data_IF_497164786224
#
_entry.id   IF_497164786224
#
_cell.length_a   1.000
_cell.length_b   1.000
_cell.length_c   1.000
_cell.angle_alpha   90.00
_cell.angle_beta   90.00
_cell.angle_gamma   90.00
#
_symmetry.space_group_name_H-M   'P 1'
#
loop_
_entity.id
_entity.type
_entity.pdbx_description
1 polymer ?
#
# COMPACT_ATOMS: atom_id res chain seq x y z
N UNK A 1 -56.71 -9.81 -21.61
CA UNK A 1 -55.17 -10.06 -21.97
C UNK A 1 -54.39 -8.75 -22.65
N UNK A 2 -54.28 -7.91 -21.98
CA UNK A 2 -52.91 -6.93 -21.55
C UNK A 2 -51.65 -7.18 -21.92
N UNK A 3 -50.73 -7.32 -22.85
CA UNK A 3 -49.47 -7.81 -23.36
C UNK A 3 -48.49 -6.51 -23.06
N UNK A 4 -48.08 -6.59 -21.91
CA UNK A 4 -46.37 -5.76 -21.76
C UNK A 4 -45.62 -6.24 -22.13
N UNK A 5 -45.25 -5.32 -23.17
CA UNK A 5 -44.03 -5.27 -24.13
C UNK A 5 -42.95 -4.89 -22.96
N UNK A 6 -41.90 -5.36 -22.43
CA UNK A 6 -40.92 -4.89 -22.36
C UNK A 6 -39.73 -4.54 -23.21
N UNK A 7 -39.21 -3.06 -23.05
CA UNK A 7 -38.80 -2.79 -24.50
C UNK A 7 -37.37 -2.78 -23.06
N UNK A 8 -36.34 -3.28 -23.88
CA UNK A 8 -34.83 -3.90 -23.71
C UNK A 8 -34.31 -2.15 -24.32
N UNK A 9 -34.13 -1.72 -23.49
CA UNK A 9 -33.21 -0.69 -23.26
C UNK A 9 -31.87 -0.48 -23.55
N UNK A 10 -31.02 -1.01 -24.74
CA UNK A 10 -29.62 -0.84 -24.28
C UNK A 10 -29.34 0.36 -23.89
N UNK A 11 -28.80 0.24 -22.32
CA UNK A 11 -28.21 1.25 -21.31
C UNK A 11 -26.94 1.61 -22.57
N UNK A 12 -26.87 2.59 -22.79
CA UNK A 12 -25.29 3.61 -22.64
C UNK A 12 -24.86 3.38 -21.23
N UNK A 13 -23.64 2.78 -21.44
CA UNK A 13 -22.61 2.47 -20.00
C UNK A 13 -22.50 4.11 -20.03
N UNK A 14 -22.97 4.68 -19.03
CA UNK A 14 -22.88 5.23 -18.18
C UNK A 14 -21.59 5.56 -17.33
N UNK A 15 -20.91 5.89 -17.91
CA UNK A 15 -19.83 5.84 -17.13
C UNK A 15 -19.52 5.95 -15.72
N UNK A 16 -19.69 4.58 -14.57
CA UNK A 16 -19.71 4.80 -13.97
C UNK A 16 -18.10 5.20 -13.45
N UNK A 17 -18.33 6.08 -12.21
CA UNK A 17 -17.10 6.79 -10.91
C UNK A 17 -17.10 5.88 -9.81
N UNK A 18 -16.28 4.83 -10.03
CA UNK A 18 -15.49 4.31 -8.80
C UNK A 18 -14.29 4.41 -8.27
N UNK A 19 -14.94 4.37 -6.97
CA UNK A 19 -13.90 4.61 -5.77
C UNK A 19 -12.22 4.03 -6.20
N UNK A 20 -11.25 4.71 -6.17
CA UNK A 20 -10.22 3.71 -5.82
C UNK A 20 -9.13 4.35 -5.11
N UNK A 21 -9.83 4.57 -3.71
CA UNK A 21 -8.71 4.95 -2.55
C UNK A 21 -8.28 6.53 -3.19
N UNK A 22 -7.41 7.35 -1.53
CA UNK A 22 -6.48 8.38 -1.85
C UNK A 22 -5.02 7.78 -1.99
N UNK A 23 -4.67 8.70 -2.95
CA UNK A 23 -3.31 8.37 -2.83
C UNK A 23 -2.47 9.16 -2.17
N UNK A 24 -2.02 8.79 -0.99
CA UNK A 24 -1.17 9.76 -0.22
C UNK A 24 0.44 10.05 -0.41
N UNK A 25 1.11 9.35 -1.17
CA UNK A 25 2.14 9.74 -2.27
C UNK A 25 2.25 11.20 -3.00
N UNK A 26 2.98 12.33 -2.99
CA UNK A 26 2.29 13.10 -3.97
C UNK A 26 3.09 12.46 -4.70
N UNK A 27 2.98 13.12 -6.21
CA UNK A 27 3.76 13.07 -7.41
C UNK A 27 4.54 11.48 -7.76
N UNK A 28 3.37 10.12 -7.37
CA UNK A 28 4.02 9.30 -7.45
C UNK A 28 4.62 8.81 -9.30
N UNK A 29 4.25 9.80 -10.33
CA UNK A 29 4.88 9.49 -11.67
C UNK A 29 6.70 10.34 -11.48
N UNK A 30 6.42 11.11 -10.58
CA UNK A 30 7.86 11.95 -10.38
C UNK A 30 8.33 12.70 -11.13
N UNK A 31 6.71 13.34 -11.95
CA UNK A 31 6.96 14.52 -12.67
C UNK A 31 7.74 15.66 -12.60
N UNK A 32 7.67 15.60 -10.97
CA UNK A 32 8.68 17.22 -10.53
C UNK A 32 9.75 16.80 -10.10
N UNK A 33 10.28 15.56 -10.60
CA UNK A 33 11.64 15.65 -9.74
C UNK A 33 11.93 15.12 -8.33
N UNK A 34 13.36 15.76 -7.69
CA UNK A 34 13.14 15.83 -6.56
C UNK A 34 14.50 16.72 -5.86
N UNK A 35 13.85 16.96 -4.89
CA UNK A 35 14.39 18.12 -4.13
C UNK A 35 15.63 17.68 -2.97
N UNK A 36 16.95 18.03 -3.22
CA UNK A 36 18.00 17.07 -3.03
C UNK A 36 18.40 18.16 -1.94
N UNK A 37 18.76 17.28 -0.43
CA UNK A 37 18.93 18.11 1.05
C UNK A 37 20.81 17.89 0.62
N UNK A 38 21.98 18.72 0.58
CA UNK A 38 23.01 18.40 0.88
C UNK A 38 23.58 17.42 1.75
N UNK A 39 24.40 16.92 1.68
CA UNK A 39 25.39 16.14 2.51
C UNK A 39 25.99 16.78 3.44
N UNK A 40 26.13 16.37 4.78
CA UNK A 40 26.76 17.26 5.66
C UNK A 40 27.08 15.74 7.21
N UNK A 41 28.34 16.22 7.42
CA UNK A 41 28.62 15.01 8.57
C UNK A 41 28.31 15.94 9.67
N UNK A 42 27.45 15.34 10.27
CA UNK A 42 26.71 15.07 11.13
C UNK A 42 25.54 16.28 11.29
N UNK A 43 24.30 15.94 11.18
CA UNK A 43 22.82 16.23 10.81
C UNK A 43 22.86 17.30 12.65
N UNK A 44 22.06 18.45 12.34
CA UNK A 44 21.03 19.26 11.12
C UNK A 44 21.52 20.51 10.42
N UNK A 45 22.67 20.77 10.62
CA UNK A 45 23.07 22.25 9.64
C UNK A 45 22.87 22.16 8.52
N UNK A 46 22.59 21.08 7.85
CA UNK A 46 22.29 20.64 6.44
C UNK A 46 21.40 21.34 6.25
N UNK A 47 20.16 20.76 6.61
CA UNK A 47 18.45 21.28 6.58
C UNK A 47 18.37 22.56 6.02
N UNK A 48 19.03 23.48 6.40
CA UNK A 48 19.36 25.18 5.60
C UNK A 48 19.69 25.57 4.80
N UNK A 49 20.74 24.54 4.30
CA UNK A 49 21.19 24.84 3.43
C UNK A 49 21.10 24.78 1.62
N UNK A 50 21.21 25.57 1.07
CA UNK A 50 20.19 25.38 -0.50
C UNK A 50 19.97 24.11 -0.77
N UNK A 51 19.00 23.30 -1.33
CA UNK A 51 18.71 22.47 -2.23
C UNK A 51 19.19 22.18 -3.07
N UNK A 52 19.43 21.04 -3.89
CA UNK A 52 19.74 20.43 -5.37
C UNK A 52 18.46 20.17 -6.08
N UNK A 53 18.04 20.33 -7.09
CA UNK A 53 17.19 20.07 -7.74
C UNK A 53 17.17 19.14 -9.31
N UNK A 54 17.20 17.65 -8.40
CA UNK A 54 17.08 16.78 -10.15
C UNK A 54 15.67 16.59 -10.83
N UNK A 55 15.50 17.32 -11.93
CA UNK A 55 14.37 17.34 -12.91
C UNK A 55 14.35 16.00 -13.27
N UNK A 56 12.64 15.25 -13.64
CA UNK A 56 12.37 14.21 -14.04
C UNK A 56 12.77 15.19 -16.20
N UNK A 57 13.87 14.68 -16.89
CA UNK A 57 13.88 15.04 -18.12
C UNK A 57 12.70 14.32 -18.87
N UNK A 58 11.65 13.53 -18.48
CA UNK A 58 10.93 12.80 -19.23
C UNK A 58 9.66 13.02 -18.75
N UNK A 59 9.46 14.49 -17.98
CA UNK A 59 8.44 14.98 -17.69
C UNK A 59 7.92 16.36 -18.65
N UNK A 60 6.75 16.65 -18.58
CA UNK A 60 6.20 18.23 -19.81
C UNK A 60 5.69 18.71 -18.47
N UNK A 61 6.36 18.86 -17.15
CA UNK A 61 5.64 19.55 -16.06
C UNK A 61 6.78 20.21 -15.24
N UNK A 62 7.65 20.64 -15.30
CA UNK A 62 9.08 20.56 -14.75
C UNK A 62 8.67 22.20 -13.14
N UNK A 63 7.71 22.61 -13.46
CA UNK A 63 7.35 24.28 -12.93
C UNK A 63 6.80 24.48 -11.63
N UNK A 64 7.39 23.20 -10.46
CA UNK A 64 6.28 23.24 -9.25
C UNK A 64 7.34 22.59 -8.15
N UNK A 65 7.63 23.02 -6.82
CA UNK A 65 8.13 22.42 -5.96
C UNK A 65 8.16 21.02 -5.81
N UNK A 66 9.60 19.85 -5.81
CA UNK A 66 9.78 18.61 -5.56
C UNK A 66 8.32 18.78 -4.29
N UNK A 67 7.71 17.34 -4.66
CA UNK A 67 7.32 16.74 -3.32
C UNK A 67 8.04 15.82 -2.46
N UNK A 68 9.19 15.17 -3.51
CA UNK A 68 10.15 14.38 -3.24
C UNK A 68 11.50 15.27 -2.64
N UNK A 69 11.55 14.56 -1.69
CA UNK A 69 12.89 15.04 -0.87
C UNK A 69 14.00 14.00 -0.95
N UNK A 70 15.04 14.13 -1.11
CA UNK A 70 16.39 13.23 -0.96
C UNK A 70 17.01 13.72 0.06
N UNK A 71 17.66 12.65 0.51
CA UNK A 71 18.01 13.28 1.81
C UNK A 71 19.79 11.95 1.38
N UNK A 72 20.67 12.91 2.18
CA UNK A 72 22.32 12.52 1.86
C UNK A 72 23.12 12.14 3.09
N UNK A 73 22.29 12.07 4.45
CA UNK A 73 22.76 12.15 5.63
C UNK A 73 23.83 11.07 5.92
N UNK A 74 25.39 11.96 6.35
CA UNK A 74 26.38 11.34 6.67
C UNK A 74 27.15 10.82 5.88
N UNK A 75 26.95 11.32 4.30
CA UNK A 75 27.54 11.09 3.29
C UNK A 75 28.59 11.60 2.64
N UNK A 76 29.74 11.33 2.56
CA UNK A 76 31.13 12.66 1.83
C UNK A 76 30.78 13.56 0.08
N UNK A 77 30.00 13.14 -0.19
CA UNK A 77 29.33 13.31 -1.70
C UNK A 77 28.56 14.23 -1.24
N UNK A 78 28.16 14.91 -2.47
CA UNK A 78 26.71 15.68 -2.96
C UNK A 78 26.73 15.24 -4.04
N UNK A 79 25.48 14.66 -4.54
CA UNK A 79 24.58 14.88 -5.95
C UNK A 79 24.40 16.28 -6.39
N UNK A 80 25.17 16.68 -7.64
CA UNK A 80 24.73 17.72 -8.25
C UNK A 80 23.67 17.55 -9.70
N UNK A 81 22.95 18.23 -9.93
CA UNK A 81 22.28 18.48 -11.36
C UNK A 81 22.45 18.22 -11.91
N UNK A 82 23.89 17.99 -12.60
CA UNK A 82 24.73 17.51 -13.85
C UNK A 82 24.11 15.91 -14.08
N UNK A 83 22.61 15.42 -14.54
CA UNK A 83 22.63 14.07 -14.77
C UNK A 83 23.38 13.62 -16.33
N UNK A 84 23.23 12.39 -16.34
CA UNK A 84 23.92 11.59 -17.62
C UNK A 84 22.74 11.14 -18.08
N UNK A 85 22.42 10.50 -19.24
CA UNK A 85 21.39 9.51 -20.00
C UNK A 85 21.79 8.76 -20.00
N UNK A 86 20.94 7.12 -19.55
CA UNK A 86 21.22 5.71 -19.49
C UNK A 86 20.42 5.36 -20.15
N UNK A 87 20.73 3.82 -20.37
CA UNK A 87 19.36 3.18 -20.96
C UNK A 87 19.94 1.52 -20.35
N UNK A 88 19.22 0.95 -19.75
CA UNK A 88 20.01 -0.12 -19.08
C UNK A 88 19.06 -1.28 -19.58
N UNK A 89 18.67 -1.35 -21.01
CA UNK A 89 18.12 -2.21 -22.44
C UNK A 89 16.44 -2.22 -22.36
N UNK A 90 16.08 -2.00 -21.46
CA UNK A 90 14.06 -1.72 -21.29
C UNK A 90 13.34 -0.62 -21.05
N UNK A 91 14.48 0.54 -20.29
CA UNK A 91 13.88 1.87 -20.93
C UNK A 91 15.23 3.29 -20.69
N UNK A 92 14.76 4.51 -21.06
CA UNK A 92 15.67 5.21 -20.73
C UNK A 92 16.05 5.96 -19.32
N UNK A 93 16.86 6.13 -19.04
CA UNK A 93 16.77 6.81 -17.63
C UNK A 93 17.77 8.27 -17.34
N UNK A 94 17.50 8.79 -16.04
CA UNK A 94 18.12 10.27 -16.15
C UNK A 94 19.35 9.77 -14.67
N UNK A 95 20.30 9.37 -14.73
CA UNK A 95 21.29 9.32 -13.59
C UNK A 95 22.25 10.57 -13.15
N UNK A 96 22.26 10.85 -11.61
CA UNK A 96 23.11 11.60 -10.89
C UNK A 96 23.66 10.33 -10.61
N UNK A 97 25.18 10.94 -10.40
CA UNK A 97 26.14 9.86 -9.36
C UNK A 97 27.39 10.94 -8.96
N UNK A 98 28.05 9.93 -7.57
CA UNK A 98 29.23 10.75 -7.69
C UNK A 98 30.24 9.17 -7.28
N UNK A 99 31.22 9.00 -6.95
CA UNK A 99 31.77 7.62 -6.36
C UNK A 99 31.27 7.20 -5.06
N UNK A 100 30.06 7.77 -4.09
CA UNK A 100 29.98 7.25 -3.15
C UNK A 100 28.63 6.82 -3.24
N UNK A 101 27.52 7.11 -4.99
CA UNK A 101 26.47 7.00 -4.51
C UNK A 101 25.66 7.23 -6.10
N UNK A 102 24.82 6.69 -6.41
CA UNK A 102 23.82 6.56 -7.94
C UNK A 102 22.32 6.76 -7.93
N UNK A 103 22.14 7.55 -8.21
CA UNK A 103 20.30 8.12 -8.02
C UNK A 103 20.17 7.71 -9.87
N UNK A 104 19.22 7.11 -10.48
CA UNK A 104 18.41 6.94 -11.32
C UNK A 104 16.79 7.26 -11.41
N UNK A 105 16.33 7.86 -12.04
CA UNK A 105 14.55 7.98 -12.43
C UNK A 105 14.53 7.06 -14.01
N UNK A 106 14.12 6.78 -14.10
CA UNK A 106 13.84 6.05 -15.45
C UNK A 106 12.39 6.26 -16.37
N UNK A 107 12.05 6.15 -17.41
CA UNK A 107 10.86 6.92 -17.99
C UNK A 107 9.38 5.87 -17.90
N UNK A 108 10.41 4.54 -17.46
CA UNK A 108 8.99 3.49 -16.98
C UNK A 108 8.55 3.92 -15.42
N UNK A 109 8.79 4.56 -14.53
CA UNK A 109 8.29 4.94 -13.78
C UNK A 109 9.61 4.40 -12.33
N UNK A 110 10.26 3.43 -12.71
CA UNK A 110 11.53 2.40 -11.86
C UNK A 110 12.14 3.87 -11.30
N UNK A 111 12.36 3.71 -10.20
CA UNK A 111 14.11 4.35 -9.70
C UNK A 111 15.24 3.50 -8.54
N UNK A 112 16.41 3.67 -8.94
CA UNK A 112 17.40 3.07 -8.41
C UNK A 112 18.39 3.56 -7.72
N UNK A 113 18.47 3.18 -6.48
CA UNK A 113 19.04 3.64 -5.97
C UNK A 113 20.41 2.98 -5.42
N UNK A 114 21.76 3.57 -5.38
CA UNK A 114 22.90 2.81 -5.10
C UNK A 114 23.76 3.76 -4.59
N UNK A 115 24.53 2.58 -2.92
CA UNK A 115 25.63 3.36 -2.16
C UNK A 115 26.60 2.31 -2.19
N UNK A 116 27.49 3.12 -2.34
CA UNK A 116 29.14 2.36 -2.03
C UNK A 116 29.69 2.36 -1.01
N UNK A 117 29.12 1.88 0.12
CA UNK A 117 29.66 2.25 2.02
C UNK A 117 31.02 1.90 1.92
N UNK A 118 31.80 1.06 0.66
CA UNK A 118 33.33 0.93 1.06
C UNK A 118 33.89 2.09 0.95
N UNK A 119 33.35 3.20 -0.19
CA UNK A 119 34.23 4.61 -0.11
C UNK A 119 33.58 5.57 0.52
N UNK A 120 32.24 5.83 1.15
CA UNK A 120 31.83 6.19 2.08
C UNK A 120 32.26 6.20 3.39
N UNK A 121 33.17 5.57 3.63
CA UNK A 121 33.83 5.01 5.15
C UNK A 121 35.82 4.93 4.78
N UNK A 122 35.51 5.22 3.71
CA UNK A 122 37.30 4.81 3.21
C UNK A 122 38.25 3.52 3.79
N UNK A 123 37.08 2.40 3.41
CA UNK A 123 37.82 1.14 3.60
C UNK A 123 37.67 0.90 5.19
N UNK A 124 37.17 1.76 6.15
CA UNK A 124 37.17 1.30 7.84
C UNK A 124 35.54 1.54 8.04
N UNK A 125 35.25 0.59 9.09
CA UNK A 125 34.08 -0.02 9.49
C UNK A 125 34.17 1.12 10.97
N UNK A 126 32.97 1.93 10.84
CA UNK A 126 32.43 2.72 11.15
C UNK A 126 32.36 2.68 12.88
N UNK A 127 32.64 3.25 13.89
CA UNK A 127 32.59 3.13 15.55
C UNK A 127 31.23 2.93 15.89
N UNK A 128 30.91 2.61 17.16
CA UNK A 128 29.48 2.20 17.49
C UNK A 128 28.52 3.39 17.57
N UNK A 129 28.99 4.27 17.91
CA UNK A 129 28.20 5.72 18.48
C UNK A 129 28.41 6.81 17.04
N UNK A 130 29.36 6.45 16.26
CA UNK A 130 29.51 7.25 14.34
C UNK A 130 28.18 7.28 14.01
N UNK A 131 27.75 8.46 13.18
CA UNK A 131 26.86 8.26 12.26
C UNK A 131 26.83 7.58 11.42
N UNK A 132 25.87 7.26 10.56
CA UNK A 132 26.08 6.39 9.56
C UNK A 132 25.43 7.18 8.44
N UNK A 133 25.59 6.69 6.83
CA UNK A 133 25.30 6.78 5.75
C UNK A 133 23.74 6.87 5.60
N UNK A 134 22.77 7.63 4.94
CA UNK A 134 21.78 7.27 4.27
C UNK A 134 21.54 8.19 2.50
N UNK A 135 20.96 7.20 1.61
CA UNK A 135 20.39 7.80 0.47
C UNK A 135 19.16 7.31 0.83
N UNK A 136 17.99 8.29 1.16
CA UNK A 136 16.57 8.53 1.47
C UNK A 136 15.75 9.17 0.29
N UNK A 137 14.55 8.75 0.07
CA UNK A 137 13.66 9.60 -0.66
C UNK A 137 12.40 9.83 0.42
N UNK A 138 12.31 11.10 0.86
CA UNK A 138 11.24 10.98 1.78
C UNK A 138 10.14 12.04 1.76
N UNK A 139 9.04 11.76 1.75
CA UNK A 139 7.71 13.18 1.63
C UNK A 139 7.61 13.49 3.67
N UNK A 140 6.69 14.66 3.45
CA UNK A 140 5.96 15.26 4.36
C UNK A 140 4.76 14.82 3.54
N UNK A 141 3.71 14.40 4.31
CA UNK A 141 1.94 14.01 3.51
C UNK A 141 1.28 14.76 4.87
N UNK A 142 0.98 14.11 6.05
CA UNK A 142 0.16 15.20 6.86
C UNK A 142 -1.21 15.30 6.23
N UNK A 143 -1.79 16.26 7.05
CA UNK A 143 -3.21 16.98 6.42
C UNK A 143 -3.56 17.50 5.41
N UNK A 144 -2.21 18.18 5.08
CA UNK A 144 -1.93 18.91 3.69
C UNK A 144 -1.95 18.11 2.25
N UNK A 145 -1.17 16.73 2.66
CA UNK A 145 -1.25 15.61 1.63
C UNK A 145 -2.15 15.03 1.70
N UNK A 146 -3.40 15.26 2.03
CA UNK A 146 -5.00 14.61 2.17
C UNK A 146 -4.60 13.19 3.36
N UNK A 147 -3.82 13.36 4.30
CA UNK A 147 -4.11 12.21 5.40
C UNK A 147 -5.56 12.38 6.25
N UNK A 148 -6.28 11.66 6.26
CA UNK A 148 -7.66 11.61 7.72
C UNK A 148 -6.85 10.94 8.44
N UNK A 149 -7.94 11.36 9.58
CA UNK A 149 -7.38 10.64 11.01
C UNK A 149 -7.25 9.19 10.85
N UNK A 150 -6.72 8.11 11.60
CA UNK A 150 -7.34 6.49 11.94
C UNK A 150 -8.00 6.23 11.72
N UNK A 151 -9.11 6.58 12.93
CA UNK A 151 -10.53 6.33 13.04
C UNK A 151 -11.42 5.77 11.66
N UNK A 152 -10.91 6.93 10.69
CA UNK A 152 -11.60 7.34 9.25
C UNK A 152 -10.65 6.18 7.92
N UNK A 153 -9.82 5.60 8.55
CA UNK A 153 -9.04 4.88 7.66
C UNK A 153 -9.98 2.93 8.34
N UNK A 154 -10.39 2.30 6.88
CA UNK A 154 -10.55 1.24 7.01
C UNK A 154 -9.13 0.30 6.44
N UNK A 155 -8.73 0.76 5.42
CA UNK A 155 -7.51 0.04 5.06
C UNK A 155 -6.36 1.10 4.67
N UNK A 156 -5.35 0.78 4.81
CA UNK A 156 -3.91 1.78 4.70
C UNK A 156 -2.65 0.22 3.50
N UNK A 157 -3.18 0.87 2.40
CA UNK A 157 -2.26 -0.08 1.51
C UNK A 157 -1.15 -0.08 0.98
N UNK A 158 0.34 -0.57 1.38
CA UNK A 158 1.40 -0.08 0.81
C UNK A 158 1.41 -0.93 -0.53
N UNK A 159 1.92 -0.49 -1.62
CA UNK A 159 2.35 -1.56 -2.97
C UNK A 159 4.08 -0.94 -3.30
N UNK A 160 4.86 -1.74 -3.46
CA UNK A 160 5.80 -1.78 -4.31
C UNK A 160 6.63 -2.83 -4.29
N UNK A 161 7.30 -2.85 -5.57
CA UNK A 161 8.14 -4.02 -6.59
C UNK A 161 9.51 -3.43 -5.97
N UNK A 162 10.16 -4.24 -5.35
CA UNK A 162 11.61 -4.34 -5.19
C UNK A 162 12.34 -5.49 -5.58
N UNK A 163 13.67 -4.88 -6.06
CA UNK A 163 14.88 -5.64 -6.75
C UNK A 163 16.33 -5.26 -6.31
N UNK A 164 16.81 -6.28 -5.66
CA UNK A 164 18.02 -6.13 -5.66
C UNK A 164 18.77 -6.43 -6.66
N UNK A 165 19.42 -5.75 -7.41
CA UNK A 165 20.52 -5.65 -8.81
C UNK A 165 21.69 -6.08 -8.08
N UNK A 166 22.40 -5.68 -6.94
CA UNK A 166 23.90 -5.82 -6.62
C UNK A 166 23.78 -5.10 -5.00
N UNK A 167 24.64 -6.12 -4.69
CA UNK A 167 25.24 -6.63 -2.66
C UNK A 167 26.16 -7.08 -2.95
N UNK A 168 27.21 -6.15 -2.70
CA UNK A 168 28.68 -6.34 -2.04
C UNK A 168 28.89 -6.09 -0.46
N UNK A 169 28.96 -6.68 0.89
CA UNK A 169 29.20 -6.57 2.08
C UNK A 169 30.62 -6.21 2.82
N UNK A 170 31.30 -6.53 1.67
CA UNK A 170 33.02 -6.02 2.05
C UNK A 170 33.31 -6.24 2.90
N UNK A 171 33.00 -7.85 3.59
CA UNK A 171 33.39 -8.19 4.75
C UNK A 171 34.93 -8.20 5.04
N UNK A 172 35.40 -7.70 6.19
CA UNK A 172 36.71 -7.66 6.41
C UNK A 172 37.37 -7.77 7.88
N UNK A 173 38.33 -7.99 8.10
CA UNK A 173 38.67 -7.67 9.87
C UNK A 173 38.20 -6.51 10.58
N UNK A 174 37.24 -6.39 11.85
CA UNK A 174 36.93 -5.75 11.83
C UNK A 174 35.13 -5.75 11.65
N UNK A 175 34.74 -6.57 11.03
CA UNK A 175 33.24 -6.50 11.02
C UNK A 175 32.72 -6.91 12.16
N UNK A 176 31.31 -6.05 12.59
CA UNK A 176 30.70 -6.69 13.43
C UNK A 176 28.83 -6.82 13.05
N UNK A 177 28.95 -8.05 12.89
CA UNK A 177 27.43 -8.23 12.43
C UNK A 177 26.01 -7.69 13.19
N UNK A 178 26.28 -7.36 14.42
CA UNK A 178 25.41 -6.27 15.10
C UNK A 178 25.18 -4.76 15.15
N UNK A 179 26.30 -4.65 14.06
CA UNK A 179 26.77 -2.74 13.89
C UNK A 179 27.16 -2.96 12.80
N UNK A 180 27.38 -3.59 11.89
CA UNK A 180 27.53 -3.31 9.98
C UNK A 180 26.77 -4.15 9.28
N UNK A 181 26.06 -3.06 8.73
CA UNK A 181 25.19 -3.64 7.65
C UNK A 181 24.92 -2.37 6.98
N UNK A 182 24.25 -3.04 4.96
CA UNK A 182 23.75 -2.65 4.72
C UNK A 182 22.05 -2.76 4.24
N UNK A 183 21.22 -1.73 4.66
CA UNK A 183 19.63 -1.97 4.90
C UNK A 183 18.96 -1.21 4.01
N UNK A 184 17.50 -1.70 4.01
CA UNK A 184 16.64 -0.57 2.71
C UNK A 184 15.41 -0.48 3.38
N UNK A 185 15.47 0.43 4.30
CA UNK A 185 14.33 0.46 5.25
C UNK A 185 12.67 1.43 3.97
N UNK A 186 11.45 1.40 4.50
CA UNK A 186 10.69 1.89 4.11
C UNK A 186 9.79 2.58 5.64
N UNK A 187 9.74 3.49 6.15
CA UNK A 187 8.96 3.80 7.06
C UNK A 187 8.59 4.86 6.79
N UNK A 188 7.10 4.99 7.81
CA UNK A 188 6.27 6.30 7.97
C UNK A 188 5.92 6.61 9.46
N UNK A 189 5.34 8.01 9.91
CA UNK A 189 5.27 8.29 10.99
C UNK A 189 4.09 8.12 11.27
N UNK A 190 3.53 7.37 12.25
CA UNK A 190 2.02 8.31 12.63
C UNK A 190 1.93 8.61 14.14
N UNK A 191 1.62 9.82 13.39
CA UNK A 191 1.73 10.88 14.25
C UNK A 191 0.39 11.86 14.75
N UNK A 192 0.49 12.12 16.01
CA UNK A 192 -0.79 13.57 16.78
C UNK A 192 -0.40 14.72 16.39
N UNK A 193 -1.83 14.90 14.83
CA UNK A 193 -1.51 16.29 14.11
C UNK A 193 -2.68 16.94 14.56
N UNK A 194 -3.16 17.15 15.66
CA UNK A 194 -4.42 17.85 16.37
C UNK A 194 -3.70 19.37 17.24
N UNK A 195 -3.90 20.14 16.30
CA UNK A 195 -3.05 21.54 16.67
C UNK A 195 -4.19 21.98 18.25
N UNK A 196 -2.95 22.13 19.14
CA UNK A 196 -3.37 22.14 20.65
C UNK A 196 -3.45 21.47 21.57
N UNK A 197 -3.00 19.85 20.91
CA UNK A 197 -2.90 18.84 21.95
C UNK A 197 -2.10 18.59 22.38
N UNK A 198 -1.43 18.25 23.79
CA UNK A 198 0.22 18.34 24.43
C UNK A 198 1.01 17.68 23.75
N UNK A 199 0.18 16.71 22.47
CA UNK A 199 1.20 15.80 22.08
C UNK A 199 1.57 15.73 20.19
N UNK A 200 0.89 17.29 20.12
CA UNK A 200 1.14 17.36 18.94
C UNK A 200 2.39 17.27 18.51
N UNK A 201 2.50 16.75 17.02
CA UNK A 201 3.94 16.45 16.54
C UNK A 201 4.53 15.07 16.68
N UNK A 202 4.16 14.25 18.16
CA UNK A 202 4.52 13.57 18.86
C UNK A 202 4.03 11.67 17.56
N UNK A 203 4.79 11.31 17.79
CA UNK A 203 4.35 10.14 16.25
C UNK A 203 5.33 8.48 16.81
N UNK A 204 4.94 7.74 16.48
CA UNK A 204 6.14 6.61 16.41
C UNK A 204 6.18 5.86 15.02
N UNK A 205 7.85 5.40 14.39
CA UNK A 205 7.76 4.72 13.45
C UNK A 205 7.31 3.66 12.80
N UNK A 206 6.33 3.50 12.12
CA UNK A 206 5.68 2.29 11.24
C UNK A 206 6.33 1.89 9.84
N UNK A 207 6.93 0.87 9.92
CA UNK A 207 7.52 0.47 8.44
C UNK A 207 8.21 -0.57 8.07
N UNK A 208 8.29 -1.06 7.06
CA UNK A 208 8.96 -2.13 6.70
C UNK A 208 10.30 -2.17 6.26
N UNK A 209 11.50 -3.30 6.47
CA UNK A 209 12.61 -3.36 6.35
C UNK A 209 12.65 -4.25 5.16
N UNK A 210 12.37 -3.76 3.88
CA UNK A 210 12.38 -4.25 2.92
C UNK A 210 13.38 -5.32 2.77
N UNK A 211 14.52 -4.60 2.91
CA UNK A 211 15.69 -5.98 3.21
C UNK A 211 17.17 -5.37 3.89
N UNK A 212 17.61 -6.13 4.47
CA UNK A 212 18.49 -5.96 5.72
C UNK A 212 19.52 -7.36 4.74
N UNK A 213 20.91 -7.00 4.95
CA UNK A 213 22.17 -8.05 4.36
C UNK A 213 22.34 -8.88 5.51
N UNK A 214 21.84 -9.03 6.78
CA UNK A 214 21.82 -10.32 7.14
C UNK A 214 20.84 -10.51 8.03
N UNK A 215 19.37 -10.66 7.51
CA UNK A 215 18.37 -11.63 7.42
C UNK A 215 17.75 -11.53 6.18
N UNK A 216 17.26 -12.83 5.37
CA UNK A 216 16.19 -12.97 4.46
C UNK A 216 15.37 -12.03 4.87
N UNK A 217 14.26 -12.08 5.68
CA UNK A 217 13.28 -12.36 5.83
C UNK A 217 13.79 -11.47 7.43
N UNK A 218 12.98 -10.08 7.57
CA UNK A 218 13.10 -9.63 8.37
C UNK A 218 12.08 -9.73 9.74
N UNK A 219 12.53 -10.20 10.61
CA UNK A 219 11.36 -10.44 11.98
C UNK A 219 10.36 -9.01 12.21
N UNK A 220 9.24 -9.28 13.36
CA UNK A 220 8.88 -8.39 13.99
C UNK A 220 10.18 -7.55 14.87
N UNK A 221 10.03 -6.31 14.70
CA UNK A 221 11.00 -5.89 15.52
C UNK A 221 10.25 -4.35 16.30
N UNK A 222 10.21 -4.24 17.60
CA UNK A 222 9.94 -3.19 18.32
C UNK A 222 10.53 -2.41 19.29
N UNK A 223 10.84 -1.61 19.06
CA UNK A 223 11.92 -0.84 20.32
C UNK A 223 11.94 0.49 20.18
N UNK A 224 12.74 1.28 20.91
CA UNK A 224 12.81 3.04 20.92
C UNK A 224 14.09 3.19 20.17
N UNK A 225 13.55 4.33 19.48
CA UNK A 225 14.83 4.86 18.70
C UNK A 225 15.35 5.86 18.93
N UNK A 226 16.71 5.76 19.20
CA UNK A 226 17.40 6.76 19.96
C UNK A 226 17.77 8.04 19.21
N UNK A 227 17.86 7.79 17.57
CA UNK A 227 18.29 9.48 17.15
C UNK A 227 16.66 9.99 16.83
N UNK A 228 15.91 9.82 17.08
CA UNK A 228 14.16 10.21 17.43
C UNK A 228 13.17 10.28 18.84
N UNK A 229 13.64 9.87 19.50
CA UNK A 229 12.94 9.10 20.48
C UNK A 229 11.91 8.50 20.91
N UNK A 230 11.44 8.13 19.47
CA UNK A 230 10.30 7.94 19.34
C UNK A 230 10.39 6.32 19.70
N UNK A 231 9.25 5.40 19.34
CA UNK A 231 9.28 3.60 19.10
C UNK A 231 9.15 3.58 17.89
N UNK A 232 10.17 2.35 17.39
CA UNK A 232 9.56 1.50 15.74
C UNK A 232 8.71 0.82 16.06
N UNK A 233 7.65 0.36 15.29
CA UNK A 233 7.47 -0.80 15.13
C UNK A 233 7.55 -1.59 13.63
N UNK A 234 7.80 -2.72 13.65
CA UNK A 234 8.22 -2.81 12.17
C UNK A 234 7.31 -4.12 12.21
N UNK A 235 6.03 -4.58 11.67
CA UNK A 235 5.83 -6.16 11.08
C UNK A 235 6.75 -6.96 10.68
N UNK A 236 7.04 -8.15 10.64
CA UNK A 236 7.44 -9.15 10.06
C UNK A 236 7.30 -9.32 8.12
N UNK A 237 8.71 -9.25 7.87
CA UNK A 237 8.40 -8.71 6.26
C UNK A 237 7.25 -9.87 5.79
N UNK A 238 7.31 -10.77 6.12
CA UNK A 238 6.79 -12.11 5.82
C UNK A 238 5.13 -11.91 5.69
N UNK A 239 4.72 -10.69 6.47
CA UNK A 239 3.32 -10.24 6.37
C UNK A 239 2.84 -9.66 4.75
N UNK A 240 3.58 -9.35 3.99
CA UNK A 240 3.92 -8.29 3.04
C UNK A 240 4.58 -9.01 1.55
N UNK A 241 5.13 -10.09 1.71
CA UNK A 241 5.76 -10.72 0.57
C UNK A 241 6.32 -12.62 1.08
N UNK A 242 5.64 -13.34 0.40
CA UNK A 242 6.62 -14.67 0.82
C UNK A 242 8.01 -15.23 0.30
N UNK A 243 8.73 -14.06 -0.84
CA UNK A 243 9.76 -14.22 -1.54
C UNK A 243 10.91 -12.95 -0.85
N UNK A 244 11.80 -13.51 -0.06
CA UNK A 244 12.83 -12.64 0.03
C UNK A 244 13.70 -11.67 -1.58
N UNK A 245 13.72 -10.28 -0.92
CA UNK A 245 14.82 -9.42 -1.91
C UNK A 245 15.92 -9.89 -2.16
N UNK A 246 16.57 -10.71 -1.32
CA UNK A 246 17.70 -11.26 -1.69
C UNK A 246 17.43 -12.62 -2.53
N UNK A 247 16.47 -12.74 -3.63
CA UNK A 247 16.68 -13.39 -4.36
C UNK A 247 16.81 -12.90 -6.03
N UNK A 248 16.84 -11.49 -5.50
CA UNK A 248 17.20 -10.40 -6.83
C UNK A 248 16.28 -10.84 -8.03
N UNK A 249 15.26 -11.30 -7.64
CA UNK A 249 13.80 -11.43 -8.39
C UNK A 249 13.10 -10.19 -8.44
N UNK A 250 12.01 -9.45 -8.76
CA UNK A 250 11.16 -8.92 -8.89
C UNK A 250 10.60 -9.26 -7.02
N UNK A 251 10.17 -8.51 -6.10
CA UNK A 251 9.72 -9.27 -5.47
C UNK A 251 8.14 -7.63 -5.20
N UNK A 252 7.11 -8.07 -4.99
CA UNK A 252 6.02 -7.47 -5.30
C UNK A 252 5.70 -7.54 -3.28
N UNK A 253 5.70 -6.19 -2.55
CA UNK A 253 5.61 -6.07 -1.41
C UNK A 253 4.39 -4.98 -1.37
N UNK A 254 3.26 -6.30 -0.59
CA UNK A 254 1.98 -5.50 -0.93
C UNK A 254 0.93 -6.12 0.65
N UNK A 255 0.37 -4.68 1.06
CA UNK A 255 -0.05 -5.13 2.24
C UNK A 255 -1.25 -4.19 2.86
N UNK A 256 -2.13 -4.63 4.29
CA UNK A 256 -2.84 -3.48 4.70
C UNK A 256 -1.86 -3.23 5.94
N UNK A 257 -1.77 -2.00 6.09
CA UNK A 257 -0.90 -1.15 7.57
C UNK A 257 -2.11 -1.30 8.66
N UNK A 258 -3.07 -0.72 8.52
CA UNK A 258 -3.98 -0.18 9.24
C UNK A 258 -3.68 -1.56 10.82
N UNK A 259 -3.55 -2.63 10.71
CA UNK A 259 -3.50 -3.18 11.83
C UNK A 259 -2.18 -3.12 12.40
N UNK A 260 -1.34 -3.38 11.99
CA UNK A 260 -0.11 -2.91 12.17
C UNK A 260 -0.01 -1.52 12.95
N UNK A 261 -0.80 -0.13 12.50
CA UNK A 261 -0.63 0.97 13.16
C UNK A 261 -1.48 0.73 14.53
N UNK A 262 -2.29 0.20 14.60
CA UNK A 262 -3.27 0.50 15.75
C UNK A 262 -2.10 -0.59 17.13
N UNK A 263 -1.77 -1.93 16.30
CA UNK A 263 -0.38 -2.38 17.36
C UNK A 263 0.65 -1.38 17.95
N UNK A 264 1.14 -1.12 16.97
CA UNK A 264 2.12 -0.20 17.20
C UNK A 264 2.12 0.95 17.72
N UNK A 265 0.82 1.85 17.91
CA UNK A 265 0.41 2.47 18.80
C UNK A 265 -0.08 2.24 20.12
N UNK A 266 -0.94 0.49 20.39
CA UNK A 266 -0.63 0.28 21.86
C UNK A 266 0.17 -0.11 22.32
N UNK A 267 1.42 -0.09 21.11
CA UNK A 267 3.09 -0.66 21.94
C UNK A 267 4.07 0.59 22.40
N UNK A 268 3.57 1.66 21.58
CA UNK A 268 3.93 2.95 21.85
C UNK A 268 3.20 3.83 22.98
N UNK A 269 2.17 3.64 23.23
CA UNK A 269 1.31 3.79 24.39
C UNK A 269 1.99 3.35 26.19
N UNK A 270 1.93 1.72 25.76
CA UNK A 270 2.57 0.68 26.72
C UNK A 270 4.08 1.43 26.94
N UNK A 271 5.06 1.48 26.18
CA UNK A 271 5.89 2.26 26.75
C UNK A 271 5.81 3.41 27.15
N UNK A 272 5.31 4.28 26.98
CA UNK A 272 5.42 5.31 27.50
C UNK A 272 5.72 6.65 26.12
N UNK A 273 5.93 6.52 24.92
CA UNK A 273 6.33 7.39 23.52
C UNK A 273 4.71 8.34 23.89
N UNK A 274 3.91 7.39 23.64
CA UNK A 274 2.59 8.42 23.61
C UNK A 274 1.52 8.42 24.35
N UNK A 275 0.57 8.96 24.90
CA UNK A 275 -0.58 8.94 25.79
C UNK A 275 -1.55 8.43 25.73
N UNK A 276 -2.16 8.91 24.18
CA UNK A 276 -3.75 8.84 23.47
C UNK A 276 -4.37 7.43 23.19
N UNK A 277 -5.17 6.70 23.78
CA UNK A 277 -5.90 5.85 22.41
C UNK A 277 -6.06 6.09 21.18
N UNK A 278 -7.06 7.63 21.03
CA UNK A 278 -8.04 7.67 20.50
C UNK A 278 -7.00 8.05 19.22
N UNK A 279 -7.79 7.23 18.46
CA UNK A 279 -7.22 6.82 16.65
C UNK A 279 -7.68 8.48 16.14
N UNK A 280 -8.24 8.87 16.42
CA UNK A 280 -8.70 10.04 16.02
C UNK A 280 -7.79 11.83 15.68
N UNK A 281 -6.84 11.60 16.80
CA UNK A 281 -5.81 12.28 17.18
C UNK A 281 -4.59 12.04 15.75
N UNK A 282 -4.54 10.65 15.23
CA UNK A 282 -3.53 10.19 14.78
C UNK A 282 -3.79 10.47 13.19
N UNK A 283 -2.59 10.52 12.37
CA UNK A 283 -2.70 10.73 10.76
C UNK A 283 -1.15 9.94 10.10
N UNK A 284 -0.85 9.71 9.15
CA UNK A 284 -0.26 9.34 8.48
C UNK A 284 1.00 10.64 8.01
N UNK A 285 1.83 11.39 8.67
CA UNK A 285 2.70 12.12 8.84
C UNK A 285 3.57 12.18 7.59
N UNK A 286 4.85 11.58 8.06
CA UNK A 286 5.66 11.14 6.45
C UNK A 286 6.33 10.10 6.26
N UNK A 287 6.97 10.00 5.84
CA UNK A 287 7.96 8.72 4.88
C UNK A 287 9.15 8.71 4.51
N UNK A 288 9.98 7.76 4.77
CA UNK A 288 11.28 7.91 4.16
C UNK A 288 11.14 6.36 3.27
N UNK A 289 12.09 6.00 2.46
CA UNK A 289 12.49 5.17 1.79
C UNK A 289 14.10 4.80 1.27
N UNK A 290 14.76 4.14 1.25
CA UNK A 290 15.89 4.07 0.83
C UNK A 290 16.97 3.45 1.73
N UNK A 291 18.73 3.69 1.20
CA UNK A 291 19.60 3.02 2.22
C UNK A 291 20.18 3.72 3.05
N UNK A 292 20.10 3.26 4.39
CA UNK A 292 20.66 2.83 5.41
C UNK A 292 22.16 1.86 5.72
N UNK A 293 23.33 2.63 5.85
CA UNK A 293 24.37 1.60 5.54
C UNK A 293 25.16 2.00 6.70
N UNK A 294 26.10 1.29 7.57
CA UNK A 294 26.61 1.31 8.64
C UNK A 294 27.59 -0.05 8.77
N UNK A 295 27.59 -0.56 7.82
CA UNK A 295 28.89 -1.43 7.30
C UNK A 295 29.34 -0.90 5.76
N UNK A 296 30.77 -1.86 5.37
CA UNK A 296 31.11 -1.17 4.13
C UNK A 296 30.61 -1.74 2.96
N UNK A 297 29.38 -1.96 2.83
CA UNK A 297 28.41 -2.37 1.87
C UNK A 297 28.26 -1.75 0.54
N UNK A 298 28.26 -2.50 -0.34
CA UNK A 298 27.98 -1.77 -1.72
C UNK A 298 26.82 -2.49 -2.14
N UNK A 299 25.75 -1.20 -2.31
CA UNK A 299 24.22 -2.26 -2.80
C UNK A 299 23.49 -1.20 -3.15
N UNK A 300 22.79 -1.76 -4.65
CA UNK A 300 22.12 -1.20 -5.74
C UNK A 300 20.86 -1.88 -5.72
N UNK A 301 19.72 -1.01 -5.18
CA UNK A 301 18.16 -1.70 -4.97
C UNK A 301 17.28 -0.77 -6.27
N UNK A 302 16.79 -1.12 -6.87
CA UNK A 302 15.69 -1.09 -7.64
C UNK A 302 14.16 -0.84 -6.77
N UNK A 303 13.28 0.02 -7.46
CA UNK A 303 11.81 -0.35 -6.82
C UNK A 303 10.93 0.62 -7.86
N UNK A 304 9.56 0.22 -7.87
CA UNK A 304 8.42 0.84 -8.99
C UNK A 304 7.51 0.09 -8.22
N UNK A 305 6.54 0.56 -9.06
CA UNK A 305 4.42 0.21 -8.65
C UNK A 305 4.67 1.17 -6.96
N UNK A 306 5.33 2.24 -7.05
CA UNK A 306 5.59 2.76 -5.50
C UNK A 306 3.72 3.61 -5.25
N UNK A 307 3.25 2.81 -4.38
CA UNK A 307 1.88 3.65 -3.99
C UNK A 307 1.89 3.38 -2.37
N UNK A 308 1.13 4.51 -1.62
CA UNK A 308 0.11 4.69 -0.59
C UNK A 308 -1.06 4.76 -0.18
N UNK A 309 -2.10 4.21 -0.31
CA UNK A 309 -3.54 4.47 -0.40
C UNK A 309 -4.26 4.06 0.98
N UNK A 310 -4.57 5.45 1.27
CA UNK A 310 -6.00 5.41 1.94
C UNK A 310 -7.70 4.87 1.54
N UNK A 311 -7.85 3.97 1.98
CA UNK A 311 -9.39 3.88 1.85
C UNK A 311 -10.19 4.02 3.35
N UNK A 312 -11.16 4.74 2.58
CA UNK A 312 -12.30 5.57 3.97
C UNK A 312 -13.68 5.19 3.63
N UNK A 313 -14.48 5.02 4.10
CA UNK A 313 -16.00 4.91 3.89
C UNK A 313 -16.26 5.59 3.06
N UNK A 314 -15.69 6.96 2.19
CA UNK A 314 -16.40 7.79 1.24
C UNK A 314 -15.65 7.79 0.05
N UNK A 315 -14.62 6.76 0.29
CA UNK A 315 -13.70 6.45 -1.07
C UNK A 315 -12.84 4.79 -0.81
N UNK A 316 -13.81 3.60 -0.77
CA UNK A 316 -14.05 1.96 -0.12
C UNK A 316 -12.95 1.91 -1.47
N UNK A 317 -12.25 0.58 -0.59
CA UNK A 317 -11.25 0.09 -1.98
C UNK A 317 -12.34 -1.05 -2.50
N UNK A 318 -12.21 -1.13 -3.96
CA UNK A 318 -12.59 -1.98 -4.75
C UNK A 318 -11.78 -3.51 -4.94
N UNK A 319 -12.36 -5.02 -4.58
CA UNK A 319 -12.01 -5.98 -4.86
C UNK A 319 -11.53 -6.52 -6.39
N UNK A 320 -10.69 -7.09 -6.57
CA UNK A 320 -10.29 -7.46 -8.27
C UNK A 320 -9.70 -8.84 -8.07
N UNK A 321 -9.76 -9.57 -6.68
CA UNK A 321 -8.94 -11.07 -7.32
C UNK A 321 -7.44 -11.53 -8.11
N UNK A 322 -7.35 -10.19 -8.20
CA UNK A 322 -5.52 -10.00 -9.42
C UNK A 322 -4.43 -11.10 -8.69
N UNK A 323 -4.45 -11.16 -7.18
CA UNK A 323 -3.41 -12.15 -6.80
C UNK A 323 -3.48 -13.20 -6.92
N UNK A 324 -3.07 -14.30 -7.61
CA UNK A 324 -3.59 -16.22 -7.14
C UNK A 324 -3.39 -15.79 -5.78
N UNK A 325 -4.20 -16.70 -5.08
CA UNK A 325 -4.32 -17.52 -4.04
C UNK A 325 -5.33 -16.49 -2.40
N UNK A 326 -4.87 -15.31 -3.39
CA UNK A 326 -5.77 -14.14 -2.29
C UNK A 326 -7.13 -13.53 -2.59
N UNK A 327 -7.62 -13.83 -1.57
CA UNK A 327 -9.00 -14.17 -1.65
C UNK A 327 -9.47 -12.35 -0.72
N UNK A 328 -8.71 -11.45 -0.72
CA UNK A 328 -8.68 -10.12 -0.75
C UNK A 328 -9.44 -10.08 0.80
N UNK A 329 -9.41 -11.16 1.77
CA UNK A 329 -10.27 -10.30 3.24
C UNK A 329 -11.36 -11.66 3.11
N UNK A 330 -12.52 -11.71 1.70
CA UNK A 330 -13.77 -12.14 1.42
C UNK A 330 -13.23 -13.54 1.98
N UNK A 331 -14.70 -14.37 2.72
CA UNK A 331 -14.48 -15.87 3.17
C UNK A 331 -15.73 -16.19 3.17
N UNK A 332 -15.16 -17.52 2.50
CA UNK A 332 -16.46 -19.05 2.73
C UNK A 332 -17.12 -19.12 3.74
N UNK A 333 -18.92 -18.72 4.47
CA UNK A 333 -19.11 -18.99 5.41
C UNK A 333 -19.95 -20.18 5.63
N UNK A 334 -20.90 -20.27 4.94
CA UNK A 334 -21.27 -21.73 4.96
C UNK A 334 -21.89 -21.91 3.54
N UNK A 335 -21.96 -23.23 3.08
CA UNK A 335 -22.12 -24.29 1.99
C UNK A 335 -21.21 -23.67 0.21
N UNK A 336 -20.08 -23.33 0.60
CA UNK A 336 -19.71 -22.77 -0.72
C UNK A 336 -18.11 -23.91 -0.78
N UNK A 337 -17.86 -24.42 -1.38
CA UNK A 337 -17.05 -24.78 -1.86
C UNK A 337 -16.26 -24.09 -2.89
N UNK A 338 -14.62 -24.33 -3.48
CA UNK A 338 -13.81 -23.73 -4.06
C UNK A 338 -13.29 -24.63 -5.34
N UNK A 339 -13.39 -24.18 -6.40
CA UNK A 339 -12.04 -25.18 -8.00
C UNK A 339 -11.34 -24.96 -7.81
N UNK A 340 -10.23 -23.77 -7.01
CA UNK A 340 -9.11 -23.61 -7.18
C UNK A 340 -8.51 -23.35 -5.32
N UNK A 341 -7.53 -23.23 -5.14
CA UNK A 341 -6.80 -22.64 -3.99
C UNK A 341 -6.62 -21.37 -4.03
N UNK A 342 -8.42 -20.96 -3.99
CA UNK A 342 -8.79 -19.22 -3.74
C UNK A 342 -8.29 -18.27 -5.72
N UNK A 343 -8.50 -16.79 -5.56
CA UNK A 343 -8.55 -16.78 -6.71
C UNK A 343 -7.18 -17.29 -7.67
N UNK A 344 -7.61 -16.97 -8.75
CA UNK A 344 -7.07 -17.45 -10.09
C UNK A 344 -6.68 -16.86 -11.56
N UNK A 345 -5.61 -15.94 -11.62
CA UNK A 345 -6.14 -15.45 -13.18
C UNK A 345 -7.11 -14.16 -12.97
N UNK A 346 -7.05 -14.00 -12.16
CA UNK A 346 -8.37 -12.32 -11.58
C UNK A 346 -9.28 -13.00 -11.46
N UNK A 347 -9.59 -14.15 -11.51
CA UNK A 347 -11.16 -14.79 -11.42
C UNK A 347 -11.12 -16.10 -9.75
N UNK A 348 -12.45 -15.54 -9.16
CA UNK A 348 -12.44 -16.56 -7.99
C UNK A 348 -12.97 -17.30 -8.58
N UNK A 349 -13.63 -18.84 -8.54
CA UNK A 349 -14.36 -19.85 -8.97
C UNK A 349 -14.66 -20.24 -7.26
N UNK A 350 -16.12 -20.44 -7.62
CA UNK A 350 -16.83 -21.47 -5.93
C UNK A 350 -17.64 -22.42 -6.71
N UNK A 351 -18.29 -22.61 -5.56
CA UNK A 351 -19.28 -24.12 -5.96
C UNK A 351 -20.39 -24.34 -4.87
N UNK A 352 -21.08 -23.34 -5.14
CA UNK A 352 -22.45 -23.53 -4.15
C UNK A 352 -23.28 -24.66 -3.22
N UNK A 353 -22.92 -24.72 -2.79
CA UNK A 353 -23.42 -26.81 -2.28
C UNK A 353 -24.76 -26.53 -0.94
N UNK A 354 -25.65 -27.41 -1.31
CA UNK A 354 -26.95 -27.14 0.04
C UNK A 354 -27.36 -25.94 0.50
N UNK A 355 -27.69 -25.49 1.12
CA UNK A 355 -29.09 -24.28 1.13
C UNK A 355 -27.85 -23.29 2.07
N UNK A 356 -28.04 -21.69 1.42
CA UNK A 356 -27.96 -20.44 1.76
C UNK A 356 -26.79 -20.62 1.35
N UNK A 357 -26.12 -20.72 0.35
CA UNK A 357 -24.17 -20.66 0.29
C UNK A 357 -24.15 -18.86 0.21
N UNK A 358 -23.21 -19.01 1.32
CA UNK A 358 -22.60 -17.28 1.66
C UNK A 358 -21.16 -17.11 1.46
N UNK A 359 -21.25 -15.99 1.06
CA UNK A 359 -19.89 -15.45 0.97
C UNK A 359 -19.85 -13.91 1.44
N UNK A 360 -18.86 -13.88 2.59
CA UNK A 360 -18.64 -12.54 3.08
C UNK A 360 -17.15 -11.68 3.07
N UNK A 361 -18.20 -10.37 3.01
CA UNK A 361 -16.87 -9.56 2.88
C UNK A 361 -15.96 -9.28 4.02
N UNK A 362 -14.35 -8.73 4.03
CA UNK A 362 -14.28 -8.69 4.54
C UNK A 362 -14.74 -7.42 6.11
N UNK A 363 -14.31 -7.00 6.64
CA UNK A 363 -14.55 -5.42 7.98
C UNK A 363 -14.27 -4.48 6.58
N UNK A 364 -15.35 -3.37 6.64
CA UNK A 364 -15.24 -2.50 5.30
C UNK A 364 -15.76 -1.58 6.19
N UNK A 365 -15.54 -0.28 5.25
CA UNK A 365 -16.67 1.03 5.69
C UNK A 365 -16.88 1.68 4.19
N UNK A 366 -18.11 1.30 4.05
CA UNK A 366 -19.37 2.25 2.83
C UNK A 366 -19.74 3.04 3.51
N UNK A 367 -19.62 4.31 3.25
CA UNK A 367 -20.80 5.63 3.42
C UNK A 367 -22.03 5.59 2.25
N UNK A 368 -22.91 5.27 2.63
CA UNK A 368 -23.83 4.59 1.88
C UNK A 368 -24.77 6.06 1.11
N UNK A 369 -24.09 7.59 2.24
CA UNK A 369 -24.32 9.16 1.37
C UNK A 369 -23.44 9.36 -0.15
N UNK A 370 -22.15 8.44 -0.42
CA UNK A 370 -21.47 8.59 -1.74
C UNK A 370 -21.72 7.31 -2.58
N UNK A 371 -21.58 6.36 -2.06
CA UNK A 371 -21.58 4.42 -2.42
C UNK A 371 -22.72 4.84 -3.09
N UNK A 372 -23.25 4.54 -4.02
CA UNK A 372 -24.97 4.31 -4.65
C UNK A 372 -25.06 3.18 -5.57
N UNK A 373 -23.62 2.51 -6.37
CA UNK A 373 -23.75 1.53 -6.56
C UNK A 373 -22.49 0.35 -6.26
N UNK A 374 -23.09 -0.98 -6.42
CA UNK A 374 -22.26 -2.04 -6.15
C UNK A 374 -22.33 -2.84 -7.69
N UNK A 375 -20.82 -2.73 -8.02
CA UNK A 375 -20.49 -3.26 -9.55
C UNK A 375 -19.80 -4.49 -9.05
N UNK A 376 -20.44 -6.10 -9.48
CA UNK A 376 -20.42 -7.65 -9.45
C UNK A 376 -19.66 -7.53 -10.89
N UNK A 377 -18.78 -7.86 -11.22
CA UNK A 377 -18.58 -8.86 -12.81
C UNK A 377 -18.36 -10.57 -12.43
N UNK A 378 -19.42 -11.17 -12.53
CA UNK A 378 -19.44 -12.59 -12.01
C UNK A 378 -20.23 -13.45 -13.42
N UNK A 379 -20.13 -14.74 -13.03
CA UNK A 379 -20.79 -15.65 -14.21
C UNK A 379 -21.27 -16.71 -12.91
N UNK A 380 -22.51 -17.20 -13.76
CA UNK A 380 -23.05 -18.15 -13.29
C UNK A 380 -23.44 -19.22 -14.25
N UNK A 381 -22.52 -20.11 -14.10
CA UNK A 381 -22.50 -21.49 -14.94
C UNK A 381 -23.82 -22.75 -14.44
N UNK A 382 -24.87 -22.61 -15.13
CA UNK A 382 -26.03 -23.48 -14.73
C UNK A 382 -26.23 -23.68 -13.52
N UNK A 383 -26.34 -22.71 -12.81
CA UNK A 383 -26.58 -22.68 -11.03
C UNK A 383 -28.41 -22.83 -11.29
N UNK A 384 -28.87 -23.41 -10.36
CA UNK A 384 -30.25 -23.78 -10.12
C UNK A 384 -31.26 -23.01 -10.12
N UNK A 385 -30.90 -21.85 -9.59
CA UNK A 385 -31.68 -20.57 -9.81
C UNK A 385 -30.88 -19.42 -10.81
N UNK A 386 -31.83 -18.49 -11.04
CA UNK A 386 -30.87 -17.16 -11.81
C UNK A 386 -31.10 -15.94 -10.88
N UNK A 387 -30.90 -15.82 -9.61
CA UNK A 387 -31.48 -15.17 -8.69
C UNK A 387 -29.90 -15.14 -7.43
N UNK A 388 -29.41 -13.73 -7.60
CA UNK A 388 -28.02 -13.46 -6.40
C UNK A 388 -28.91 -12.51 -5.66
N UNK A 389 -28.51 -12.22 -3.91
CA UNK A 389 -28.99 -11.93 -2.97
C UNK A 389 -27.70 -11.36 -2.63
N UNK A 390 -27.43 -9.68 -2.18
CA UNK A 390 -26.69 -9.06 -1.69
C UNK A 390 -27.20 -8.39 -0.42
N UNK A 391 -26.57 -8.90 0.64
CA UNK A 391 -27.29 -8.24 1.96
C UNK A 391 -25.92 -7.49 2.46
N UNK A 392 -26.23 -5.97 3.38
CA UNK A 392 -25.73 -5.93 4.03
C UNK A 392 -25.87 -5.48 5.66
N UNK A 393 -24.84 -4.93 6.02
CA UNK A 393 -24.80 -4.82 7.52
C UNK A 393 -24.07 -3.38 8.13
N UNK A 394 -24.59 -2.87 9.41
CA UNK A 394 -24.19 -1.38 9.20
C UNK A 394 -23.08 -1.77 10.96
N UNK A 395 -23.42 -3.19 11.15
CA UNK A 395 -22.92 -4.07 12.56
C UNK A 395 -21.67 -4.96 11.93
N UNK A 396 -20.41 -4.49 11.97
CA UNK A 396 -19.20 -5.93 11.70
C UNK A 396 -19.45 -6.79 11.75
N UNK A 397 -20.14 -7.34 13.16
CA UNK A 397 -20.16 -8.69 13.90
C UNK A 397 -21.35 -9.26 13.97
N UNK A 398 -22.35 -8.21 13.61
CA UNK A 398 -23.80 -8.61 13.69
C UNK A 398 -24.84 -9.44 12.96
N UNK A 399 -25.70 -9.92 13.12
CA UNK A 399 -26.69 -11.05 11.84
C UNK A 399 -26.89 -9.84 10.99
N UNK A 400 -27.05 -10.53 9.22
CA UNK A 400 -27.65 -10.06 8.37
C UNK A 400 -29.34 -10.30 8.30
N UNK A 401 -29.91 -8.63 8.08
CA UNK A 401 -31.23 -8.94 7.88
C UNK A 401 -31.95 -8.69 6.57
N UNK A 402 -32.88 -9.56 6.43
CA UNK A 402 -33.56 -9.57 4.68
C UNK A 402 -34.47 -8.15 4.07
N UNK A 403 -34.45 -7.09 5.41
CA UNK A 403 -34.81 -5.91 4.90
C UNK A 403 -33.48 -4.94 4.55
N UNK A 404 -32.42 -5.61 4.60
CA UNK A 404 -30.65 -5.04 4.42
C UNK A 404 -30.45 -6.23 3.29
N UNK A 405 -31.58 -6.19 2.18
CA UNK A 405 -30.61 -7.24 1.18
C UNK A 405 -31.32 -6.39 -0.29
N UNK A 406 -31.01 -6.66 -1.22
CA UNK A 406 -31.75 -6.39 -2.51
C UNK A 406 -31.80 -8.11 -3.38
N UNK A 407 -32.54 -8.50 -4.16
CA UNK A 407 -32.36 -9.35 -5.13
C UNK A 407 -32.19 -8.95 -6.36
N UNK A 408 -31.53 -9.77 -7.23
CA UNK A 408 -31.33 -9.03 -8.79
C UNK A 408 -31.34 -10.55 -9.49
N UNK A 409 -31.73 -10.27 -10.90
CA UNK A 409 -32.10 -11.62 -11.48
C UNK A 409 -30.50 -11.44 -12.55
N UNK A 410 -29.47 -12.84 -12.85
CA UNK A 410 -28.90 -13.16 -13.23
C UNK A 410 -28.74 -13.87 -14.44
N UNK A 411 -28.20 -14.50 -15.17
CA UNK A 411 -28.08 -14.96 -16.31
C UNK A 411 -27.33 -16.29 -16.22
N UNK A 412 -27.85 -17.63 -16.04
CA UNK A 412 -27.17 -19.23 -16.15
C UNK A 412 -26.95 -19.52 -17.33
N UNK A 413 -25.76 -18.71 -18.34
CA UNK A 413 -25.22 -19.17 -19.17
C UNK A 413 -23.93 -19.16 -19.15
N UNK A 414 -23.24 -19.68 -18.35
CA UNK A 414 -21.89 -19.69 -17.59
C UNK A 414 -20.91 -18.31 -18.04
N UNK A 415 -21.43 -16.96 -19.11
CA UNK A 415 -20.43 -15.43 -19.57
C UNK A 415 -20.44 -14.51 -17.79
N UNK A 416 -19.22 -14.29 -18.31
CA UNK A 416 -19.31 -12.65 -17.50
C UNK A 416 -19.52 -12.17 -17.78
N UNK A 417 -21.02 -11.44 -17.15
CA UNK A 417 -21.08 -10.40 -16.99
C UNK A 417 -21.01 -9.19 -15.58
N UNK A 418 -21.22 -7.77 -15.62
CA UNK A 418 -21.47 -7.19 -14.86
C UNK A 418 -22.95 -6.68 -14.86
N UNK A 419 -23.09 -7.32 -13.58
CA UNK A 419 -24.36 -6.44 -12.72
C UNK A 419 -24.18 -5.15 -11.54
N UNK A 420 -25.05 -4.67 -12.32
CA UNK A 420 -25.31 -3.05 -11.09
C UNK A 420 -26.47 -3.14 -10.28
N UNK A 421 -26.23 -3.29 -9.28
CA UNK A 421 -26.39 -3.44 -8.03
C UNK A 421 -26.84 -1.52 -7.37
N UNK A 422 -28.36 -1.08 -7.93
CA UNK A 422 -28.15 -0.06 -7.92
C UNK A 422 -29.15 0.40 -6.37
N UNK A 423 -28.53 0.86 -5.57
CA UNK A 423 -29.11 2.24 -4.00
C UNK A 423 -29.90 3.32 -4.16
N UNK A 424 -29.88 3.63 -5.31
CA UNK A 424 -30.38 5.63 -5.56
C UNK A 424 -31.23 5.65 -4.81
N UNK A 425 -32.25 4.53 -4.90
CA UNK A 425 -33.95 4.72 -4.20
C UNK A 425 -34.13 4.21 -3.54
N UNK A 426 -33.10 3.10 -2.66
CA UNK A 426 -33.62 2.05 -1.33
C UNK A 426 -32.73 2.39 -0.04
N UNK A 427 -34.40 3.25 0.67
CA UNK A 427 -34.08 3.86 1.72
C UNK A 427 -33.62 3.17 2.82
N UNK A 428 -33.55 1.98 2.91
CA UNK A 428 -32.72 0.74 3.78
C UNK A 428 -31.28 0.75 3.27
N UNK A 429 -30.71 1.33 2.35
CA UNK A 429 -29.56 2.04 1.94
C UNK A 429 -28.85 3.03 2.88
N UNK A 430 -28.34 3.02 4.25
CA UNK A 430 -28.17 4.39 4.92
C UNK A 430 -27.20 4.11 5.52
N UNK A 431 -26.79 4.61 6.59
CA UNK A 431 -25.41 4.90 7.52
C UNK A 431 -24.07 4.60 6.62
N UNK A 432 -23.17 3.78 7.75
CA UNK A 432 -22.07 3.16 7.09
C UNK A 432 -22.20 1.67 7.02
N UNK A 433 -22.27 1.12 6.04
CA UNK A 433 -22.82 -0.28 5.57
C UNK A 433 -20.90 -0.74 6.54
N UNK A 434 -20.50 -1.90 6.96
CA UNK A 434 -19.48 -2.75 7.78
C UNK A 434 -19.14 -3.82 7.52
N UNK A 435 -20.21 -4.65 6.51
CA UNK A 435 -19.94 -5.93 5.97
C UNK A 435 -21.07 -6.11 4.97
N UNK A 436 -20.57 -7.00 3.88
CA UNK A 436 -21.57 -7.09 2.43
C UNK A 436 -21.52 -9.28 2.74
N UNK A 437 -22.41 -9.39 2.61
CA UNK A 437 -22.76 -10.98 2.37
C UNK A 437 -23.20 -11.15 0.96
N UNK A 438 -22.58 -11.66 -0.06
CA UNK A 438 -23.47 -12.39 -1.35
C UNK A 438 -23.94 -13.72 -1.56
N UNK A 439 -24.82 -14.11 -1.21
CA UNK A 439 -25.64 -15.34 -1.50
C UNK A 439 -25.54 -15.46 -3.07
N UNK A 440 -24.90 -16.94 -3.59
CA UNK A 440 -24.98 -16.59 -5.36
C UNK A 440 -26.07 -17.78 -5.67
N UNK A 441 -26.90 -18.30 -4.77
CA UNK A 441 -27.97 -18.95 -5.34
C UNK A 441 -28.72 -19.17 -3.81
N UNK A 442 -30.31 -19.91 -3.72
CA UNK A 442 -31.25 -19.89 -2.43
C UNK A 442 -30.58 -21.79 -2.08
N UNK A 443 -30.44 -22.49 -3.39
CA UNK A 443 -29.19 -23.66 -2.49
C UNK A 443 -28.96 -24.24 -4.10
N UNK A 444 -27.46 -24.71 -3.65
CA UNK A 444 -26.77 -24.83 -4.41
C UNK A 444 -27.15 -26.63 -4.74
N UNK A 445 -26.22 -26.53 -5.92
CA UNK A 445 -26.11 -27.99 -6.69
C UNK A 445 -24.24 -28.67 -6.88
N UNK A 446 -23.85 -27.45 -6.58
CA UNK A 446 -22.43 -27.86 -6.86
C UNK A 446 -22.15 -27.09 -8.21
N UNK A 447 -22.48 -26.55 -9.09
CA UNK A 447 -22.83 -25.77 -10.17
C UNK A 447 -21.23 -24.56 -9.93
N UNK A 448 -20.97 -24.00 -10.89
CA UNK A 448 -20.18 -23.23 -10.94
C UNK A 448 -20.29 -21.58 -11.03
N UNK A 449 -20.11 -21.12 -10.18
CA UNK A 449 -20.33 -19.62 -9.62
C UNK A 449 -18.76 -18.61 -9.53
N UNK A 450 -18.59 -17.85 -10.23
CA UNK A 450 -17.42 -16.94 -10.59
C UNK A 450 -17.44 -15.85 -10.35
N UNK A 451 -16.39 -15.19 -9.62
CA UNK A 451 -16.19 -13.64 -9.28
C UNK A 451 -14.92 -12.95 -9.96
N UNK A 452 -15.24 -11.49 -11.17
CA UNK A 452 -13.80 -11.90 -11.42
C UNK A 452 -13.79 -10.18 -10.75
N UNK A 453 -14.57 -9.39 -10.07
CA UNK A 453 -14.34 -8.28 -9.61
C UNK A 453 -15.58 -7.87 -8.53
N UNK A 454 -15.70 -6.94 -7.74
CA UNK A 454 -16.85 -6.14 -6.77
C UNK A 454 -16.11 -4.92 -6.76
N UNK A 455 -16.97 -3.69 -7.03
CA UNK A 455 -16.58 -2.28 -7.53
C UNK A 455 -17.79 -2.08 -6.42
N UNK A 456 -17.33 -0.41 -6.34
CA UNK A 456 -17.87 0.27 -6.01
C UNK A 456 -18.00 1.97 -6.35
N UNK A 457 -19.12 2.46 -6.88
CA UNK A 457 -19.32 4.02 -7.55
C UNK A 457 -20.57 5.06 -6.61
N UNK A 458 -20.02 5.88 -7.56
CA UNK A 458 -20.92 7.07 -6.78
C UNK A 458 -22.43 7.26 -7.72
N UNK A 459 -22.36 7.10 -9.11
CA UNK A 459 -23.04 7.12 -9.88
C UNK A 459 -23.85 6.17 -10.68
#
# INVERSE_FOLDING_TARGET
>A
MIVLFFILFTYSTANQVYFQGTELLSDVNYTQGFSVIPACISSPSCVKAPRVRLYNPFSTAPNKSASWIMVQWDSHSNISADGIFVNDGRSQGMQWSTEDKRFIIFQDGRLQLSVNGFHEYGGKYKARDAPWVHLLLQQDIGIAGGAVPLDQINELRWNVDVQLLYMDQHIQPGYNRNLHTGMFPLYMTIQNLVKGDPEYGKYFWLGLPLYDDRVPMSPLYINGDQGTGSLIYSPAFSNFANISVHSKSIVHVTGDMMPFARLGLQEAIKRGFLKSTDLSKYYVGGMNIGWEVTGLNNGTIEIGSFSLKQYTAQNPKSYEFNSDGDTEGWKRVTDLNQFTNGPLNGKWILSPVGNDPQLLSPIIMIDTAVVKKIIIKMSNDHLPDDSLQLFWSTDATGPFNENNSIWIQVINDGKWREYILDFCNNSKWINIVRRLRIDPVRKGDGAGFGIDYIRFAAN
#
